data_IF_875509539630
#
_entry.id   IF_875509539630
#
_cell.length_a   1.000
_cell.length_b   1.000
_cell.length_c   1.000
_cell.angle_alpha   90.00
_cell.angle_beta   90.00
_cell.angle_gamma   90.00
#
_symmetry.space_group_name_H-M   'P 1'
#
loop_
_entity.id
_entity.type
_entity.pdbx_description
1 polymer ?
#
# COMPACT_ATOMS: atom_id res chain seq x y z
N UNK A 1 -2.75 -10.25 -1.44
CA UNK A 1 -2.03 -9.80 -3.13
C UNK A 1 -3.35 -9.74 -3.49
N UNK A 2 -4.05 -8.48 -3.81
CA UNK A 2 -5.40 -8.37 -4.33
C UNK A 2 -5.29 -8.69 -5.86
N UNK A 3 -5.97 -9.22 -6.74
CA UNK A 3 -5.81 -10.04 -7.81
C UNK A 3 -6.26 -8.33 -8.71
N UNK A 4 -7.07 -7.41 -8.15
CA UNK A 4 -7.84 -6.47 -8.69
C UNK A 4 -7.24 -5.76 -8.16
N UNK A 5 -7.57 -4.30 -8.78
CA UNK A 5 -6.95 -3.04 -8.67
C UNK A 5 -7.81 -2.33 -7.71
N UNK A 6 -7.52 -1.58 -6.13
CA UNK A 6 -8.10 -1.12 -5.14
C UNK A 6 -8.17 -0.04 -5.54
N UNK A 7 -7.51 0.70 -6.22
CA UNK A 7 -7.51 1.87 -6.54
C UNK A 7 -6.78 2.49 -8.14
N UNK A 8 -7.22 3.46 -9.20
CA UNK A 8 -7.06 3.53 -10.19
C UNK A 8 -7.29 5.56 -10.32
N UNK A 9 -6.21 6.10 -11.21
CA UNK A 9 -6.03 7.31 -11.53
C UNK A 9 -5.39 7.64 -12.43
N UNK A 10 -5.50 9.08 -13.02
CA UNK A 10 -4.89 8.93 -14.36
C UNK A 10 -4.48 10.69 -14.24
N UNK A 11 -2.53 10.61 -14.05
CA UNK A 11 -2.25 11.64 -14.33
C UNK A 11 -2.01 12.53 -15.40
N UNK A 12 -2.45 13.92 -16.19
CA UNK A 12 -2.46 14.33 -17.35
C UNK A 12 -1.34 15.88 -16.96
N UNK A 13 -0.13 15.27 -18.00
CA UNK A 13 0.66 16.48 -17.95
C UNK A 13 1.52 16.91 -19.62
N UNK A 14 1.12 18.02 -19.89
CA UNK A 14 1.82 18.41 -21.32
C UNK A 14 3.06 18.15 -21.09
N UNK A 15 3.43 17.81 -22.40
CA UNK A 15 4.71 17.44 -22.62
C UNK A 15 6.24 18.27 -22.69
N UNK A 16 5.68 19.94 -21.78
CA UNK A 16 6.66 20.33 -21.42
C UNK A 16 6.87 20.11 -19.82
N UNK A 17 5.89 19.95 -18.97
CA UNK A 17 5.94 18.82 -17.85
C UNK A 17 6.65 17.72 -17.86
N UNK A 18 6.62 17.11 -18.30
CA UNK A 18 7.10 15.70 -18.09
C UNK A 18 8.62 15.26 -18.30
N UNK A 19 9.09 14.56 -17.20
CA UNK A 19 10.43 13.91 -16.64
C UNK A 19 10.98 13.19 -17.84
N UNK A 20 12.22 12.93 -18.25
CA UNK A 20 12.24 11.60 -18.53
C UNK A 20 14.23 12.04 -18.50
N UNK A 21 14.82 10.37 -17.90
CA UNK A 21 16.23 10.78 -18.07
C UNK A 21 16.81 10.14 -19.04
N UNK A 22 16.61 10.85 -20.37
CA UNK A 22 17.10 10.50 -21.62
C UNK A 22 17.26 12.50 -21.44
N UNK A 23 16.71 13.37 -20.53
CA UNK A 23 16.93 14.70 -20.97
C UNK A 23 18.39 14.92 -19.93
N UNK A 24 19.52 15.37 -20.76
CA UNK A 24 20.46 15.97 -19.96
C UNK A 24 20.00 17.29 -19.36
N UNK A 25 19.49 17.71 -18.72
CA UNK A 25 19.36 19.14 -18.06
C UNK A 25 19.77 19.25 -16.73
N UNK A 26 20.68 20.76 -16.08
CA UNK A 26 21.05 21.26 -15.05
C UNK A 26 19.84 20.49 -14.29
N UNK A 27 20.17 19.86 -13.32
CA UNK A 27 19.11 20.00 -11.72
C UNK A 27 17.99 20.93 -11.34
N UNK A 28 18.96 22.37 -11.61
CA UNK A 28 18.16 23.21 -11.11
C UNK A 28 16.79 24.01 -11.91
N UNK A 29 16.86 23.46 -13.29
CA UNK A 29 15.58 23.64 -13.93
C UNK A 29 14.56 22.45 -14.46
N UNK A 30 14.98 21.47 -13.28
CA UNK A 30 14.17 20.00 -13.21
C UNK A 30 13.32 20.27 -11.95
N UNK A 31 13.99 21.18 -10.59
CA UNK A 31 12.96 21.14 -9.36
C UNK A 31 11.42 21.86 -9.74
N UNK A 32 11.37 22.89 -10.01
CA UNK A 32 10.03 23.07 -10.53
C UNK A 32 8.97 22.64 -11.03
N UNK A 33 9.23 21.32 -12.01
CA UNK A 33 8.52 20.50 -12.70
C UNK A 33 8.32 19.74 -11.55
N UNK A 34 9.42 18.57 -10.97
CA UNK A 34 9.01 17.70 -9.64
C UNK A 34 7.83 18.12 -8.79
N UNK A 35 8.57 18.88 -8.88
CA UNK A 35 7.33 19.84 -7.36
C UNK A 35 5.49 20.05 -8.01
N UNK A 36 5.87 20.42 -8.93
CA UNK A 36 4.53 20.37 -9.93
C UNK A 36 3.52 19.40 -9.78
N UNK A 37 4.06 18.21 -10.60
CA UNK A 37 3.97 16.67 -10.77
C UNK A 37 3.54 16.07 -9.24
N UNK A 38 4.69 15.82 -8.35
CA UNK A 38 4.18 15.78 -7.06
C UNK A 38 3.01 16.31 -6.44
N UNK A 39 2.40 17.55 -6.35
CA UNK A 39 1.29 18.55 -5.97
C UNK A 39 0.17 18.01 -6.76
N UNK A 40 0.37 17.40 -8.05
CA UNK A 40 -0.97 17.06 -8.69
C UNK A 40 -1.00 15.46 -8.45
N UNK A 41 -0.31 14.76 -7.83
CA UNK A 41 -0.09 13.57 -7.77
C UNK A 41 -1.34 13.85 -5.85
N UNK A 42 -0.21 14.23 -5.50
CA UNK A 42 -1.17 14.47 -4.40
C UNK A 42 -2.21 14.86 -3.99
N UNK A 43 -2.80 16.06 -4.87
CA UNK A 43 -4.51 16.42 -4.82
C UNK A 43 -5.01 15.11 -5.72
N UNK A 44 -4.69 14.58 -7.08
CA UNK A 44 -5.07 13.41 -7.57
C UNK A 44 -5.46 12.67 -6.43
N UNK A 45 -4.77 11.90 -6.01
CA UNK A 45 -4.99 11.09 -4.64
C UNK A 45 -6.10 11.22 -3.68
N UNK A 46 -5.49 12.74 -3.36
CA UNK A 46 -7.08 13.18 -1.82
C UNK A 46 -8.19 13.58 -2.49
N UNK A 47 -8.48 13.73 -3.55
CA UNK A 47 -9.52 13.93 -4.65
C UNK A 47 -10.42 12.76 -5.01
N UNK A 48 -9.91 11.64 -5.52
CA UNK A 48 -10.12 10.41 -5.87
C UNK A 48 -10.54 9.77 -4.37
N UNK A 49 -10.24 10.24 -3.38
CA UNK A 49 -10.34 9.17 -2.22
C UNK A 49 -9.99 8.15 -2.17
N UNK A 50 -8.22 8.42 -2.52
CA UNK A 50 -7.17 7.00 -2.49
C UNK A 50 -7.76 6.03 -1.32
N UNK A 51 -7.15 5.06 -0.59
CA UNK A 51 -6.67 3.99 0.27
C UNK A 51 -5.35 4.49 0.98
N UNK A 52 -5.81 4.38 2.08
CA UNK A 52 -4.51 4.19 3.17
C UNK A 52 -3.98 2.67 3.19
N UNK A 53 -2.88 2.73 2.41
CA UNK A 53 -2.21 1.18 2.35
C UNK A 53 -1.20 1.13 3.36
N UNK A 54 -1.18 -0.44 3.74
CA UNK A 54 0.55 -0.78 4.34
C UNK A 54 1.44 -1.33 3.09
N UNK A 55 1.17 -1.41 2.52
CA UNK A 55 2.10 -2.44 1.13
C UNK A 55 1.17 -2.64 -0.24
N UNK A 56 1.64 -1.74 -0.76
CA UNK A 56 1.09 -1.92 -2.38
C UNK A 56 2.03 -2.16 -3.65
N UNK A 57 1.33 -2.53 -4.64
CA UNK A 57 1.82 -2.61 -5.87
C UNK A 57 1.62 -1.41 -7.03
N UNK A 58 2.40 -0.62 -7.51
CA UNK A 58 2.01 0.20 -8.36
C UNK A 58 2.36 -0.07 -9.73
N UNK A 59 1.26 0.20 -10.60
CA UNK A 59 1.58 -0.20 -12.66
C UNK A 59 1.33 1.31 -12.85
N UNK A 60 2.42 1.71 -13.42
CA UNK A 60 1.79 3.25 -14.31
C UNK A 60 2.28 2.77 -16.01
N UNK A 61 1.00 2.95 -16.47
CA UNK A 61 0.77 3.00 -17.62
C UNK A 61 1.12 4.09 -18.72
N UNK A 62 1.77 4.64 -19.17
CA UNK A 62 2.29 6.10 -20.30
C UNK A 62 1.27 5.85 -21.13
N UNK A 63 0.17 6.37 -21.45
CA UNK A 63 -0.13 6.67 -23.35
C UNK A 63 0.49 8.07 -23.55
N UNK A 64 1.21 7.65 -24.83
CA UNK A 64 2.06 8.80 -25.78
C UNK A 64 1.07 9.85 -26.60
N UNK A 65 1.48 10.75 -26.90
CA UNK A 65 1.11 11.52 -27.62
C UNK A 65 1.17 11.34 -29.18
N UNK A 66 1.72 10.64 -29.40
CA UNK A 66 1.78 9.85 -30.95
C UNK A 66 2.42 8.22 -30.56
N UNK A 67 3.04 8.17 -32.01
CA UNK A 67 3.52 6.94 -32.37
C UNK A 67 4.78 6.84 -31.85
N UNK A 68 5.70 7.77 -31.46
CA UNK A 68 7.20 7.48 -31.61
C UNK A 68 7.17 6.25 -30.64
N UNK A 69 8.44 5.16 -31.09
CA UNK A 69 8.88 4.29 -29.83
C UNK A 69 9.88 4.77 -28.69
N UNK A 70 9.13 4.88 -27.90
CA UNK A 70 10.37 5.31 -26.27
C UNK A 70 9.72 4.06 -25.08
N UNK A 71 11.00 3.87 -24.35
CA UNK A 71 11.29 3.07 -23.33
C UNK A 71 10.23 4.18 -22.26
N UNK A 72 9.16 3.31 -21.76
CA UNK A 72 8.48 3.52 -20.43
C UNK A 72 9.16 4.23 -19.64
N UNK A 73 10.56 3.48 -19.08
CA UNK A 73 11.27 3.83 -17.69
C UNK A 73 12.03 5.14 -17.84
N UNK A 74 12.46 5.60 -19.32
CA UNK A 74 12.85 6.90 -19.38
C UNK A 74 11.90 7.96 -18.87
N UNK A 75 10.76 7.06 -18.38
CA UNK A 75 9.93 8.35 -17.38
C UNK A 75 9.93 7.69 -16.46
N UNK A 76 10.64 7.17 -15.26
CA UNK A 76 10.68 6.52 -14.29
C UNK A 76 10.99 8.42 -13.81
N UNK A 77 11.63 9.44 -14.18
CA UNK A 77 11.84 10.73 -13.77
C UNK A 77 10.46 10.89 -13.39
N UNK A 78 9.70 10.93 -14.16
CA UNK A 78 8.21 11.52 -13.59
C UNK A 78 7.34 10.65 -12.61
N UNK A 79 7.18 9.48 -12.63
CA UNK A 79 6.95 8.53 -11.84
C UNK A 79 7.61 8.81 -10.91
N UNK A 80 8.87 9.10 -10.04
CA UNK A 80 9.67 9.47 -8.74
C UNK A 80 8.29 10.86 -7.89
N UNK A 81 7.98 11.62 -8.84
CA UNK A 81 7.39 12.73 -7.95
C UNK A 81 6.04 12.39 -7.95
N UNK A 82 5.46 11.77 -8.63
CA UNK A 82 4.21 10.89 -8.65
C UNK A 82 3.83 10.17 -7.55
N UNK A 83 5.18 9.22 -7.10
CA UNK A 83 5.02 8.27 -5.89
C UNK A 83 5.26 9.43 -4.28
N UNK A 84 6.39 10.41 -4.59
CA UNK A 84 6.35 10.82 -3.61
C UNK A 84 4.98 11.87 -2.86
N UNK A 85 3.52 12.17 -4.27
CA UNK A 85 2.66 12.52 -3.88
C UNK A 85 1.35 11.45 -3.65
N UNK A 86 1.89 10.50 -3.78
CA UNK A 86 0.80 9.54 -3.09
C UNK A 86 1.51 9.23 -1.44
N UNK A 87 2.83 9.24 -1.12
CA UNK A 87 2.90 9.21 0.25
C UNK A 87 2.87 10.48 0.90
N UNK A 88 2.52 11.82 0.46
CA UNK A 88 1.97 13.22 0.96
C UNK A 88 0.74 13.05 0.72
N UNK A 89 0.29 12.39 0.42
CA UNK A 89 -1.39 12.25 0.56
C UNK A 89 -1.90 11.13 1.27
N UNK A 90 -0.96 9.90 2.02
CA UNK A 90 -1.06 9.25 2.63
C UNK A 90 -1.43 7.85 2.37
N UNK A 91 -1.04 7.87 0.91
CA UNK A 91 -1.59 6.64 0.30
C UNK A 91 -0.70 5.51 0.76
N UNK A 92 0.34 5.52 0.72
CA UNK A 92 1.53 4.77 2.21
C UNK A 92 2.20 5.42 2.92
N UNK A 93 3.14 5.03 3.82
CA UNK A 93 3.37 5.67 4.76
C UNK A 93 5.02 5.97 4.05
N UNK A 94 5.74 5.28 2.80
CA UNK A 94 6.83 5.86 2.50
C UNK A 94 7.04 5.12 1.24
N UNK A 95 8.04 5.25 -0.01
CA UNK A 95 8.35 5.20 -0.79
C UNK A 95 9.24 3.75 -0.96
N UNK A 96 9.77 3.28 -0.06
CA UNK A 96 10.61 2.47 0.08
C UNK A 96 10.27 0.74 -0.39
N UNK A 97 11.11 -0.12 -0.56
CA UNK A 97 10.57 -1.51 -1.17
C UNK A 97 9.71 -2.01 0.36
N UNK A 98 10.01 -1.66 1.00
CA UNK A 98 8.62 -2.34 2.32
C UNK A 98 7.40 -2.23 2.36
N UNK A 99 6.78 -0.87 2.16
CA UNK A 99 5.82 -0.15 1.43
C UNK A 99 5.43 -0.09 -0.18
N UNK A 100 6.18 -0.17 -0.88
CA UNK A 100 5.98 -0.29 -2.27
C UNK A 100 6.80 -1.16 -3.20
N UNK A 101 5.86 -1.91 -3.59
CA UNK A 101 6.19 -2.91 -4.95
C UNK A 101 6.34 -2.32 -6.21
N UNK A 102 7.31 -1.86 -6.88
CA UNK A 102 7.69 -0.62 -7.78
C UNK A 102 8.13 0.57 -7.85
N UNK A 103 7.32 1.19 -8.70
CA UNK A 103 6.12 1.23 -10.13
C UNK A 103 7.19 0.42 -11.15
N UNK A 104 6.19 -0.12 -11.56
CA UNK A 104 5.95 -0.96 -13.09
C UNK A 104 5.68 0.01 -13.96
N UNK A 105 6.61 0.45 -14.81
CA UNK A 105 6.63 1.12 -16.06
C UNK A 105 6.14 0.72 -17.23
N UNK A 106 4.97 0.70 -18.04
CA UNK A 106 4.79 0.09 -18.95
C UNK A 106 4.19 1.29 -20.23
N UNK A 107 4.23 0.71 -21.61
CA UNK A 107 3.51 1.36 -22.54
C UNK A 107 2.15 1.48 -23.00
N UNK A 108 1.37 2.35 -22.49
CA UNK A 108 -0.46 2.34 -23.18
C UNK A 108 -0.52 1.84 -24.58
N UNK A 109 -1.50 1.24 -25.00
CA UNK A 109 -1.78 0.86 -26.18
C UNK A 109 -2.32 2.04 -26.92
N UNK A 110 -2.99 2.82 -26.93
CA UNK A 110 -3.55 3.70 -27.05
C UNK A 110 -2.91 5.11 -27.07
N UNK A 111 -3.34 5.79 -27.41
CA UNK A 111 -2.69 6.90 -27.91
C UNK A 111 -3.46 8.52 -27.33
N UNK A 112 -2.61 9.32 -26.30
CA UNK A 112 -3.66 10.24 -25.60
C UNK A 112 -3.88 11.32 -27.18
N UNK A 113 -5.39 12.00 -26.86
CA UNK A 113 -5.72 13.19 -26.85
C UNK A 113 -5.27 14.08 -26.88
N UNK A 114 -5.17 15.22 -27.98
CA UNK A 114 -4.31 16.79 -27.80
C UNK A 114 -5.14 17.26 -26.88
N UNK A 115 -5.15 18.29 -25.93
CA UNK A 115 -6.00 19.16 -25.46
C UNK A 115 -5.38 20.71 -25.91
N UNK A 116 -6.45 21.49 -26.01
CA UNK A 116 -5.83 22.89 -26.37
C UNK A 116 -4.64 23.01 -27.56
N UNK A 117 -4.64 22.06 -28.48
CA UNK A 117 -3.26 21.73 -29.40
C UNK A 117 -2.02 21.68 -28.80
N UNK A 118 -1.76 21.01 -27.62
CA UNK A 118 -0.45 20.32 -27.05
C UNK A 118 -0.70 18.83 -27.07
N UNK A 119 0.49 18.39 -27.12
CA UNK A 119 0.28 16.66 -26.45
C UNK A 119 0.53 16.87 -24.95
N UNK A 120 -0.25 15.90 -24.92
CA UNK A 120 -0.84 15.45 -23.41
C UNK A 120 -0.13 13.62 -23.30
N UNK A 121 0.70 13.68 -22.09
CA UNK A 121 0.92 12.24 -21.84
C UNK A 121 -0.04 12.12 -20.78
N UNK A 122 -0.72 10.92 -20.56
CA UNK A 122 -1.26 9.80 -19.51
C UNK A 122 -0.65 9.46 -18.49
N UNK A 123 0.00 9.37 -17.82
CA UNK A 123 -0.12 8.65 -16.58
C UNK A 123 -1.21 8.03 -15.85
N UNK A 124 -1.14 6.07 -16.19
CA UNK A 124 -2.70 5.78 -15.41
C UNK A 124 -1.90 4.96 -14.56
N UNK A 125 -2.36 5.15 -13.12
CA UNK A 125 -1.87 4.49 -12.05
C UNK A 125 -2.81 3.32 -11.66
N UNK A 126 -2.60 2.09 -11.33
CA UNK A 126 -3.32 1.34 -10.89
C UNK A 126 -2.19 0.85 -9.78
N UNK A 127 -2.99 0.74 -8.53
CA UNK A 127 -2.94 0.71 -7.60
C UNK A 127 -3.17 -1.22 -6.61
N UNK A 128 -2.56 -2.06 -6.45
CA UNK A 128 -3.37 -3.57 -5.61
C UNK A 128 -2.86 -3.09 -4.43
N UNK A 129 -3.64 -3.85 -3.44
CA UNK A 129 -3.44 -4.00 -1.84
C UNK A 129 -2.03 -4.97 -2.27
N UNK A 130 -1.24 -4.97 -1.68
CA UNK A 130 -0.40 -6.48 -1.42
C UNK A 130 0.16 -6.38 0.26
N UNK A 131 -0.59 -5.27 1.10
CA UNK A 131 -0.79 -5.89 2.51
C UNK A 131 -1.05 -7.25 2.24
N UNK A 132 -0.18 -8.76 2.78
CA UNK A 132 -0.61 -9.64 3.83
C UNK A 132 -1.58 -9.84 4.60
N UNK A 133 -3.29 -9.79 4.36
CA UNK A 133 -3.90 -9.86 5.31
C UNK A 133 -3.31 -10.62 6.40
N UNK A 134 -3.45 -10.14 7.68
CA UNK A 134 -2.79 -10.67 9.21
C UNK A 134 -3.13 -12.21 9.04
N UNK A 135 -2.94 -13.02 9.46
CA UNK A 135 -3.41 -14.52 8.86
C UNK A 135 -3.60 -14.76 11.10
N UNK A 136 -4.48 -15.66 10.97
CA UNK A 136 -4.45 -16.62 12.37
C UNK A 136 -3.88 -18.02 12.40
N UNK A 137 -3.00 -18.33 12.88
CA UNK A 137 -2.69 -19.77 13.29
C UNK A 137 -3.03 -20.01 14.61
N UNK A 138 -3.32 -21.62 14.85
CA UNK A 138 -2.78 -22.36 15.89
C UNK A 138 -2.06 -21.86 16.66
N UNK A 139 -2.30 -22.05 17.70
CA UNK A 139 -1.11 -21.92 18.83
C UNK A 139 -1.15 -22.44 20.35
N UNK A 140 -0.71 -23.23 20.73
CA UNK A 140 -0.70 -24.06 22.37
C UNK A 140 -0.44 -22.84 23.26
N UNK A 141 -1.28 -22.60 24.57
CA UNK A 141 -0.99 -21.55 25.31
C UNK A 141 0.24 -21.41 25.94
N UNK A 142 1.26 -22.22 26.09
CA UNK A 142 2.75 -22.50 26.45
C UNK A 142 3.08 -21.34 25.35
N UNK A 143 2.95 -21.24 23.98
CA UNK A 143 3.33 -20.00 23.15
C UNK A 143 2.83 -18.92 22.89
N UNK A 144 1.85 -18.38 23.72
CA UNK A 144 1.72 -17.26 23.92
C UNK A 144 2.45 -16.71 24.79
N UNK A 145 2.82 -15.19 24.41
CA UNK A 145 3.41 -13.88 24.97
C UNK A 145 2.45 -12.83 25.56
N UNK A 146 3.14 -12.38 26.41
CA UNK A 146 2.55 -10.69 26.12
C UNK A 146 2.47 -9.80 25.10
N UNK A 147 2.00 -8.96 24.51
CA UNK A 147 1.90 -8.41 23.32
C UNK A 147 1.40 -9.30 22.00
N UNK A 148 1.28 -10.58 22.13
CA UNK A 148 0.73 -11.44 21.27
C UNK A 148 -1.19 -10.55 20.80
N UNK A 149 -1.51 -10.90 20.06
CA UNK A 149 -2.90 -10.11 19.63
C UNK A 149 -3.57 -12.01 19.41
N UNK A 150 -4.48 -12.23 19.96
CA UNK A 150 -4.93 -13.53 20.16
C UNK A 150 -6.12 -13.50 19.99
N UNK A 151 -6.83 -14.64 19.72
CA UNK A 151 -8.37 -15.26 19.50
C UNK A 151 -8.50 -16.18 20.17
N UNK A 152 -9.61 -16.61 20.77
CA UNK A 152 -10.42 -18.01 21.04
C UNK A 152 -11.45 -17.90 20.57
N UNK A 153 -11.67 -19.38 19.77
CA UNK A 153 -12.60 -19.71 19.17
C UNK A 153 -13.42 -21.10 19.31
N UNK A 154 -14.79 -20.66 19.90
CA UNK A 154 -15.56 -21.82 20.36
C UNK A 154 -15.50 -23.03 19.65
N UNK A 155 -15.23 -24.02 19.85
CA UNK A 155 -14.74 -25.61 19.09
C UNK A 155 -16.39 -26.03 18.82
N UNK A 156 -17.32 -26.11 18.77
CA UNK A 156 -18.47 -26.05 18.35
C UNK A 156 -18.96 -25.61 17.38
N UNK A 157 -18.58 -24.18 17.08
CA UNK A 157 -19.19 -23.21 16.03
C UNK A 157 -18.10 -22.78 15.44
N UNK A 158 -17.10 -22.74 15.79
CA UNK A 158 -15.90 -22.02 15.08
C UNK A 158 -16.09 -20.54 15.47
N UNK A 159 -16.77 -20.06 15.80
CA UNK A 159 -16.66 -18.28 16.09
C UNK A 159 -15.67 -18.11 16.94
N UNK A 160 -15.98 -16.77 16.66
CA UNK A 160 -14.56 -16.24 17.93
C UNK A 160 -15.29 -15.51 19.16
N UNK A 161 -15.34 -16.13 19.96
CA UNK A 161 -15.79 -15.89 21.42
C UNK A 161 -15.11 -14.71 22.51
N UNK A 162 -13.42 -14.49 22.18
CA UNK A 162 -12.62 -13.27 22.51
C UNK A 162 -11.58 -12.65 21.66
N UNK A 163 -11.19 -12.06 21.70
CA UNK A 163 -10.13 -11.65 20.60
C UNK A 163 -9.12 -10.33 21.09
N UNK A 164 -7.97 -9.87 21.57
CA UNK A 164 -7.35 -8.45 22.02
C UNK A 164 -5.99 -8.97 22.08
N UNK A 165 -5.39 -7.81 22.40
CA UNK A 165 -3.73 -8.04 23.04
C UNK A 165 -3.87 -8.35 24.47
N UNK A 166 -2.61 -9.20 24.25
CA UNK A 166 -2.51 -9.83 25.75
C UNK A 166 -1.52 -9.10 26.65
N UNK A 167 -2.25 -8.36 27.45
CA UNK A 167 -1.31 -7.32 28.70
C UNK A 167 -0.69 -8.13 29.40
N UNK A 168 -1.51 -9.32 30.26
CA UNK A 168 -0.74 -10.12 30.99
C UNK A 168 -1.40 -11.65 30.77
N UNK A 169 -0.07 -12.31 31.70
CA UNK A 169 0.24 -13.54 31.80
C UNK A 169 -0.50 -14.31 33.35
N UNK A 170 -1.38 -14.98 34.20
CA UNK A 170 -1.84 -14.96 35.05
C UNK A 170 -1.65 -16.68 34.89
N UNK A 171 -0.66 -17.20 36.02
CA UNK A 171 -1.03 -18.56 36.52
C UNK A 171 -1.73 -18.97 37.63
N UNK A 172 -2.49 -19.57 37.26
CA UNK A 172 -3.66 -20.00 38.69
C UNK A 172 -3.40 -21.72 39.44
N UNK A 173 -3.75 -22.24 39.79
CA UNK A 173 -3.64 -23.98 40.63
C UNK A 173 -3.58 -24.63 39.26
N UNK A 174 -4.90 -24.81 39.08
CA UNK A 174 -5.28 -25.52 38.03
C UNK A 174 -4.85 -25.31 36.44
N UNK A 175 -4.73 -23.81 36.06
CA UNK A 175 -4.85 -23.06 34.70
C UNK A 175 -4.12 -21.93 34.40
N UNK A 176 -3.64 -21.30 33.17
CA UNK A 176 -3.33 -19.99 33.46
C UNK A 176 -4.55 -19.53 32.25
N UNK A 177 -3.98 -18.18 32.47
CA UNK A 177 -5.06 -17.35 31.57
C UNK A 177 -4.39 -16.05 30.93
N UNK A 178 -4.63 -16.04 29.53
CA UNK A 178 -4.15 -14.81 29.27
C UNK A 178 -4.88 -13.74 28.73
N UNK A 179 -4.71 -12.74 29.49
CA UNK A 179 -5.89 -11.53 29.56
C UNK A 179 -5.55 -9.71 28.94
N UNK A 180 -6.24 -9.47 28.81
CA UNK A 180 -6.21 -8.01 28.13
C UNK A 180 -5.69 -7.04 29.17
N UNK A 181 -5.53 -5.65 28.94
CA UNK A 181 -5.18 -4.78 29.35
C UNK A 181 -5.99 -4.28 31.02
N UNK A 182 -7.41 -4.51 30.54
CA UNK A 182 -8.66 -4.34 31.39
C UNK A 182 -9.28 -5.55 31.68
N UNK A 183 -8.08 -6.34 32.01
CA UNK A 183 -8.19 -8.08 33.05
C UNK A 183 -9.99 -8.43 32.07
N UNK A 184 -10.10 -7.99 30.62
CA UNK A 184 -10.53 -9.07 29.94
C UNK A 184 -10.09 -10.86 29.65
N UNK A 185 -11.01 -12.01 29.78
CA UNK A 185 -10.29 -13.01 29.30
C UNK A 185 -10.07 -13.21 27.94
N UNK A 186 -9.32 -13.39 26.86
CA UNK A 186 -8.63 -14.02 25.76
C UNK A 186 -8.61 -15.15 25.68
N UNK A 187 -7.15 -16.08 26.78
CA UNK A 187 -7.31 -17.51 26.39
C UNK A 187 -6.84 -17.89 27.50
N UNK A 188 -7.43 -19.27 27.81
CA UNK A 188 -7.16 -20.19 28.55
C UNK A 188 -6.00 -21.99 28.35
N UNK A 189 -5.36 -21.85 29.51
CA UNK A 189 -4.25 -23.03 29.19
C UNK A 189 -5.27 -24.52 28.94
N UNK A 190 -6.55 -25.01 29.55
CA UNK A 190 -7.16 -25.56 29.51
C UNK A 190 -7.89 -25.14 28.22
N UNK A 191 -8.00 -24.56 27.63
CA UNK A 191 -9.12 -24.73 26.39
C UNK A 191 -8.32 -23.98 24.81
N UNK A 192 -7.66 -25.39 24.30
CA UNK A 192 -6.95 -25.02 23.41
C UNK A 192 -7.44 -24.59 22.10
N UNK A 193 -8.46 -23.44 21.97
CA UNK A 193 -8.93 -23.34 20.53
C UNK A 193 -8.50 -21.88 20.43
N UNK A 194 -7.07 -21.58 20.59
CA UNK A 194 -6.33 -20.38 20.47
C UNK A 194 -5.84 -19.64 18.87
N UNK A 195 -6.18 -19.04 18.77
CA UNK A 195 -5.28 -18.98 17.59
C UNK A 195 -4.51 -17.20 17.95
N UNK A 196 -2.91 -17.04 17.22
CA UNK A 196 -2.24 -16.01 17.40
C UNK A 196 -2.05 -15.47 15.50
N UNK A 197 -2.61 -13.74 16.29
CA UNK A 197 -2.32 -13.05 15.29
C UNK A 197 -0.67 -12.91 14.62
N UNK A 198 -0.70 -13.73 13.40
CA UNK A 198 0.76 -13.08 12.76
C UNK A 198 0.73 -12.00 11.50
N UNK A 199 1.13 -10.57 11.73
CA UNK A 199 1.58 -9.91 11.02
C UNK A 199 2.39 -10.88 9.59
N UNK A 200 2.67 -10.46 8.81
CA UNK A 200 3.61 -10.99 7.35
C UNK A 200 5.12 -10.07 7.54
#
# INVERSE_FOLDING_TARGET
MSSQPVWEAVIRLAAADVLSLNQRKHWAQASPRRRTIRQIAEQTARFTRAPHLQRARLVIHVAFPDRRRRDPHNYMATAKPIVDGLVDAGVLPDDDHTHLAGPDMRAAKDLTVKRMGQPIYEFRLTLYDEAMAAFWVPVDFSEIHVGDTVRTIDHATGEVIAQGLVGHITRLKDHARAVDHDSGLLARSDYPHTERRQLP
#
